data_IF_926081904043
#
_entry.id   IF_926081904043
#
_cell.length_a   1.000
_cell.length_b   1.000
_cell.length_c   1.000
_cell.angle_alpha   90.00
_cell.angle_beta   90.00
_cell.angle_gamma   90.00
#
_symmetry.space_group_name_H-M   'P 1'
#
loop_
_entity.id
_entity.type
_entity.pdbx_description
1 polymer ?
#
# COMPACT_ATOMS: atom_id res chain seq x y z
N UNK A 1 -4.01 -13.12 -43.97
CA UNK A 1 -3.18 -12.93 -43.39
C UNK A 1 -3.76 -11.28 -42.59
N UNK A 2 -3.43 -10.45 -43.32
CA UNK A 2 -3.52 -9.18 -42.91
C UNK A 2 -4.29 -9.03 -41.81
N UNK A 3 -6.23 -9.65 -42.00
CA UNK A 3 -7.22 -9.04 -41.63
C UNK A 3 -6.69 -9.77 -39.70
N UNK A 4 -6.02 -10.57 -39.77
CA UNK A 4 -5.85 -10.95 -38.37
C UNK A 4 -4.73 -10.35 -37.55
N UNK A 5 -4.21 -9.29 -38.08
CA UNK A 5 -3.15 -8.27 -37.91
C UNK A 5 -3.73 -7.17 -36.70
N UNK A 6 -4.93 -7.05 -37.91
CA UNK A 6 -5.67 -5.35 -37.34
C UNK A 6 -6.69 -6.01 -35.73
N UNK A 7 -7.09 -7.25 -35.84
CA UNK A 7 -7.68 -7.76 -34.39
C UNK A 7 -6.32 -7.67 -33.60
N UNK A 8 -5.49 -8.26 -33.52
CA UNK A 8 -4.71 -8.24 -32.32
C UNK A 8 -3.86 -6.70 -32.05
N UNK A 9 -4.16 -6.09 -33.24
CA UNK A 9 -3.85 -4.36 -32.42
C UNK A 9 -4.88 -3.96 -31.59
N UNK A 10 -6.12 -3.86 -31.92
CA UNK A 10 -7.02 -3.06 -31.21
C UNK A 10 -7.40 -4.14 -30.06
N UNK A 11 -7.04 -5.74 -29.50
CA UNK A 11 -6.85 -5.94 -28.37
C UNK A 11 -5.97 -5.47 -27.52
N UNK A 12 -4.61 -4.98 -28.26
CA UNK A 12 -3.29 -4.66 -27.05
C UNK A 12 -4.10 -2.74 -26.68
N UNK A 13 -4.79 -2.29 -27.52
CA UNK A 13 -4.84 -0.74 -27.10
C UNK A 13 -5.99 -1.06 -26.33
N UNK A 14 -6.86 -2.16 -25.90
CA UNK A 14 -8.12 -2.07 -24.67
C UNK A 14 -7.53 -2.46 -23.55
N UNK A 15 -6.23 -3.16 -23.28
CA UNK A 15 -5.69 -3.27 -22.30
C UNK A 15 -5.80 -2.14 -20.82
N UNK A 16 -6.84 -2.19 -20.49
CA UNK A 16 -7.07 -0.61 -18.89
C UNK A 16 -6.14 -1.89 -18.41
N UNK A 17 -5.26 -0.77 -17.32
CA UNK A 17 -4.83 -1.06 -16.39
C UNK A 17 -5.78 -1.38 -15.29
N UNK A 18 -5.76 -2.84 -15.02
CA UNK A 18 -6.58 -3.29 -13.81
C UNK A 18 -5.80 -2.70 -12.66
N UNK A 19 -6.56 -1.60 -12.21
CA UNK A 19 -5.73 -1.60 -10.77
C UNK A 19 -5.78 -2.26 -9.58
N UNK A 20 -4.56 -3.34 -9.63
CA UNK A 20 -4.41 -4.27 -8.82
C UNK A 20 -3.55 -3.49 -7.29
N UNK A 21 -3.96 -4.31 -6.29
CA UNK A 21 -3.69 -4.32 -5.12
C UNK A 21 -2.20 -4.55 -5.10
N UNK A 22 -1.54 -3.74 -4.08
CA UNK A 22 0.32 -4.59 -3.28
C UNK A 22 -0.83 -5.26 -2.38
N UNK A 23 -0.88 -6.24 -2.38
CA UNK A 23 -1.39 -7.17 -1.39
C UNK A 23 -0.12 -8.35 -0.55
N UNK A 24 -0.55 -8.15 0.92
CA UNK A 24 0.44 -8.92 1.56
C UNK A 24 -0.66 -9.82 2.76
N UNK A 25 -0.37 -11.05 2.50
CA UNK A 25 -0.88 -11.91 2.83
C UNK A 25 -0.64 -12.51 4.44
N UNK A 26 -0.98 -12.80 5.57
CA UNK A 26 -0.22 -13.10 7.14
C UNK A 26 1.09 -12.47 7.19
N UNK A 27 0.91 -11.20 6.91
CA UNK A 27 2.51 -10.45 7.35
C UNK A 27 2.47 -9.63 8.32
N UNK A 28 3.60 -9.49 8.96
CA UNK A 28 3.72 -8.74 9.77
C UNK A 28 4.20 -7.06 9.70
N UNK A 29 3.82 -6.17 10.74
CA UNK A 29 4.51 -4.93 10.73
C UNK A 29 5.89 -4.82 10.94
N UNK A 30 6.90 -4.93 10.44
CA UNK A 30 8.58 -4.85 10.62
C UNK A 30 8.85 -3.04 11.47
N UNK A 31 8.27 -1.97 10.82
CA UNK A 31 8.77 -0.47 11.25
C UNK A 31 7.36 0.06 10.96
N UNK A 32 7.81 1.49 11.56
CA UNK A 32 6.85 2.23 11.77
C UNK A 32 7.24 3.47 11.75
N UNK A 33 6.78 4.72 10.99
CA UNK A 33 7.66 5.68 11.15
C UNK A 33 6.85 6.87 11.37
N UNK A 34 6.70 7.83 12.41
CA UNK A 34 5.72 9.13 12.20
C UNK A 34 6.65 10.43 12.36
N UNK A 35 5.93 11.40 11.52
CA UNK A 35 7.25 12.49 11.79
C UNK A 35 6.19 13.69 12.70
N UNK A 36 6.84 13.95 13.31
CA UNK A 36 6.46 15.49 13.96
C UNK A 36 6.05 16.50 13.08
N UNK A 37 5.36 17.70 13.54
CA UNK A 37 5.17 19.04 12.91
C UNK A 37 4.06 19.46 12.69
N UNK A 38 3.38 20.79 12.78
CA UNK A 38 2.00 21.25 12.43
C UNK A 38 1.01 21.26 11.26
N UNK A 39 1.81 20.07 10.45
CA UNK A 39 0.90 19.54 9.42
C UNK A 39 0.21 18.38 9.57
N UNK A 40 -0.65 18.25 8.24
CA UNK A 40 -0.86 16.61 7.81
C UNK A 40 0.20 15.85 7.97
N UNK A 41 0.37 14.91 9.05
CA UNK A 41 1.81 13.87 9.09
C UNK A 41 1.10 12.33 9.17
N UNK A 42 0.67 11.61 7.41
CA UNK A 42 0.76 10.03 7.37
C UNK A 42 1.44 9.28 8.52
N UNK A 43 1.01 8.14 9.27
CA UNK A 43 1.95 6.87 9.38
C UNK A 43 2.19 6.03 8.37
N UNK A 44 3.28 5.85 8.28
CA UNK A 44 4.08 4.85 7.51
C UNK A 44 4.22 4.02 8.25
N UNK A 45 4.28 2.30 7.77
CA UNK A 45 4.76 1.53 8.30
C UNK A 45 4.90 0.28 6.95
N UNK A 46 6.26 -0.74 7.44
CA UNK A 46 6.79 -1.66 6.92
C UNK A 46 6.03 -3.16 6.77
N UNK A 47 5.84 -3.92 5.80
CA UNK A 47 5.52 -5.16 6.14
C UNK A 47 6.44 -5.99 5.72
N UNK A 48 6.47 -7.12 6.72
CA UNK A 48 7.69 -8.10 6.51
C UNK A 48 7.77 -8.75 5.11
N UNK A 49 7.49 -8.34 4.15
CA UNK A 49 7.84 -8.13 2.93
C UNK A 49 7.72 -7.19 1.72
N UNK A 50 8.69 -6.42 2.54
CA UNK A 50 9.38 -5.07 2.41
C UNK A 50 8.62 -4.13 2.14
N UNK A 51 7.36 -4.30 1.43
CA UNK A 51 6.41 -3.57 1.45
C UNK A 51 5.75 -2.07 2.36
N UNK A 52 6.25 -0.94 1.87
CA UNK A 52 5.96 0.17 2.52
C UNK A 52 4.49 0.58 2.23
N UNK A 53 3.69 0.70 3.23
CA UNK A 53 2.39 1.35 3.21
C UNK A 53 2.06 3.01 3.97
N UNK A 54 1.27 3.35 3.85
CA UNK A 54 0.66 5.00 4.59
C UNK A 54 -0.78 4.83 4.75
N UNK A 55 -1.14 5.64 5.63
CA UNK A 55 -2.28 5.85 6.52
C UNK A 55 -2.59 7.18 6.41
N UNK A 56 -3.77 7.93 6.19
CA UNK A 56 -3.34 9.83 6.31
C UNK A 56 -4.10 9.61 7.51
N UNK A 57 -3.39 11.25 8.09
CA UNK A 57 -3.34 11.30 9.61
C UNK A 57 -4.87 11.54 10.52
N UNK A 58 -5.84 11.52 9.58
CA UNK A 58 -7.09 11.69 9.99
C UNK A 58 -7.76 10.19 10.35
N UNK A 59 -6.92 9.48 10.22
CA UNK A 59 -7.63 7.69 10.78
C UNK A 59 -7.22 6.98 11.17
N UNK A 60 -7.18 7.86 12.57
CA UNK A 60 -6.79 7.47 13.89
C UNK A 60 -6.92 6.24 14.29
N UNK A 61 -8.58 5.72 14.13
CA UNK A 61 -8.40 4.51 14.96
C UNK A 61 -7.12 3.26 13.94
N UNK A 62 -7.45 3.39 12.45
CA UNK A 62 -6.33 2.45 11.73
C UNK A 62 -4.93 3.02 12.15
N UNK A 63 -4.47 3.93 12.84
CA UNK A 63 -3.12 4.58 13.51
C UNK A 63 -2.90 3.51 14.50
N UNK A 64 -3.57 3.39 15.37
CA UNK A 64 -3.79 2.89 16.80
C UNK A 64 -3.49 0.94 16.29
N UNK A 65 -4.22 1.24 15.26
CA UNK A 65 -4.56 -0.78 14.81
C UNK A 65 -3.49 -1.34 14.37
N UNK A 66 -2.18 -0.04 13.55
CA UNK A 66 -0.90 -0.50 12.97
C UNK A 66 -0.38 -0.48 14.15
N UNK A 67 -0.13 0.32 15.36
CA UNK A 67 0.86 0.30 16.29
C UNK A 67 0.53 -0.67 17.01
N UNK A 68 -0.50 -1.13 17.87
CA UNK A 68 -1.12 -2.50 17.92
C UNK A 68 -0.39 -3.87 17.29
N UNK A 69 -0.78 -3.76 15.96
CA UNK A 69 0.05 -4.89 15.25
C UNK A 69 1.54 -4.57 15.15
N UNK A 70 2.36 -3.58 15.33
CA UNK A 70 3.47 -3.51 15.14
C UNK A 70 4.40 -4.05 16.52
N UNK A 71 3.69 -3.25 17.88
CA UNK A 71 3.87 -3.45 18.96
C UNK A 71 3.91 -5.01 19.30
N UNK A 72 2.54 -6.11 19.10
CA UNK A 72 2.53 -7.49 19.45
C UNK A 72 3.15 -8.42 18.06
N UNK A 73 3.82 -7.80 17.13
CA UNK A 73 4.30 -8.92 16.05
C UNK A 73 3.02 -9.60 15.27
N UNK A 74 1.72 -9.53 15.70
CA UNK A 74 0.93 -10.10 15.02
C UNK A 74 1.09 -10.12 13.62
N UNK A 75 0.11 -11.22 13.14
CA UNK A 75 0.02 -10.88 11.19
C UNK A 75 -0.96 -10.52 11.12
N UNK A 76 -1.02 -9.93 9.86
CA UNK A 76 -2.44 -9.29 9.60
C UNK A 76 -2.44 -9.13 7.65
N UNK A 77 -3.97 -9.23 7.28
CA UNK A 77 -3.85 -9.31 5.62
C UNK A 77 -3.86 -7.61 5.28
N UNK A 78 -3.03 -7.40 4.74
CA UNK A 78 -3.01 -5.83 4.61
C UNK A 78 -2.91 -5.33 3.27
N UNK A 79 -4.06 -4.73 2.12
CA UNK A 79 -4.12 -4.32 1.08
C UNK A 79 -3.75 -2.70 1.03
N UNK A 80 -2.54 -2.38 -0.16
CA UNK A 80 -2.74 -1.37 -0.42
C UNK A 80 -2.69 -0.99 -1.75
N UNK A 81 -2.99 0.46 -2.14
CA UNK A 81 -2.95 0.61 -3.64
C UNK A 81 -1.90 0.67 -4.45
N UNK A 82 -1.81 0.13 -5.55
CA UNK A 82 -0.55 -0.24 -6.05
C UNK A 82 0.33 1.27 -6.69
N UNK A 83 -0.61 1.66 -6.76
CA UNK A 83 0.40 3.59 -6.98
C UNK A 83 1.06 3.50 -5.81
N UNK A 84 2.52 3.48 -5.65
CA UNK A 84 3.32 4.23 -5.01
C UNK A 84 3.20 5.61 -4.89
N UNK A 85 3.26 6.15 -3.94
CA UNK A 85 3.34 7.70 -3.83
C UNK A 85 5.33 7.96 -3.24
N UNK A 86 5.93 8.67 -4.24
CA UNK A 86 7.33 9.53 -3.16
C UNK A 86 6.49 10.65 -2.16
N UNK A 87 6.71 9.71 -1.00
CA UNK A 87 6.23 10.41 0.24
C UNK A 87 7.95 11.29 1.31
N UNK A 88 7.48 12.23 1.59
CA UNK A 88 8.34 12.63 2.49
C UNK A 88 9.35 11.93 3.58
N UNK A 89 10.59 12.51 4.07
CA UNK A 89 11.21 11.82 4.69
C UNK A 89 12.10 10.82 4.67
N UNK A 90 12.07 10.21 3.66
CA UNK A 90 13.30 9.25 3.19
C UNK A 90 12.85 7.60 2.99
N UNK A 91 11.41 7.50 2.97
CA UNK A 91 10.49 6.26 2.17
C UNK A 91 10.56 6.72 0.67
N UNK A 92 11.26 6.01 0.21
CA UNK A 92 11.66 6.52 -1.24
C UNK A 92 9.67 5.71 -1.72
N UNK A 93 9.24 5.13 -1.33
CA UNK A 93 8.30 4.40 -2.31
C UNK A 93 7.30 3.72 -1.16
N UNK A 94 5.89 4.64 -1.14
CA UNK A 94 5.13 3.75 -0.30
C UNK A 94 3.25 3.70 -0.71
N UNK A 95 2.68 3.08 -0.32
CA UNK A 95 1.04 2.65 -0.87
C UNK A 95 0.81 3.10 -0.07
N UNK A 96 -0.72 4.05 -0.46
CA UNK A 96 -1.75 4.14 0.54
C UNK A 96 -2.70 3.45 1.09
N UNK A 97 -2.60 3.09 1.96
CA UNK A 97 -3.63 1.69 2.55
C UNK A 97 -4.76 1.61 2.00
N UNK A 98 -5.54 0.53 1.77
CA UNK A 98 -7.07 0.44 1.41
C UNK A 98 -7.59 -0.50 2.36
N UNK A 99 -7.32 -1.45 3.23
CA UNK A 99 -7.61 -1.98 4.16
C UNK A 99 -6.68 -2.91 4.59
N UNK A 100 -6.48 -3.55 6.28
CA UNK A 100 -6.28 -4.15 6.94
C UNK A 100 -7.49 -4.96 7.66
N UNK A 101 -6.85 -6.65 7.82
CA UNK A 101 -7.06 -7.66 8.37
C UNK A 101 -6.58 -8.07 9.24
N UNK A 102 -6.61 -7.67 10.43
CA UNK A 102 -6.29 -8.43 11.78
C UNK A 102 -6.59 -9.73 12.50
N UNK A 103 -5.32 -11.01 12.83
CA UNK A 103 -5.66 -11.92 13.16
C UNK A 103 -5.18 -12.28 14.72
#
# INVERSE_FOLDING_TARGET
MKKNIVLLILSALLSTNTMAWTFGQNVTITAVTLWEGSGINPLYFKRSDNVWCYVSADEKNVHSLILTLYASGKTADIHCYDQAENKMGGIEAAHKMHRIIAK
#
